data_IF_056823920635
#
_entry.id   IF_056823920635
#
_cell.length_a   1.000
_cell.length_b   1.000
_cell.length_c   1.000
_cell.angle_alpha   90.00
_cell.angle_beta   90.00
_cell.angle_gamma   90.00
#
_symmetry.space_group_name_H-M   'P 1'
#
loop_
_entity.id
_entity.type
_entity.pdbx_description
1 polymer ?
#
# COMPACT_ATOMS: atom_id res chain seq x y z
N UNK A 1 54.88 5.10 14.75
CA UNK A 1 53.62 5.32 15.45
C UNK A 1 52.16 5.21 14.62
N UNK A 2 51.61 4.77 13.96
CA UNK A 2 50.57 4.66 12.88
C UNK A 2 49.38 4.95 13.61
N UNK A 3 48.93 6.52 14.22
CA UNK A 3 47.70 6.89 14.75
C UNK A 3 46.65 6.65 13.80
N UNK A 4 45.79 5.43 13.81
CA UNK A 4 44.48 4.77 13.89
C UNK A 4 43.28 5.99 13.81
N UNK A 5 43.46 6.82 13.05
CA UNK A 5 42.39 8.00 13.63
C UNK A 5 40.94 6.75 13.03
N UNK A 6 40.37 6.34 13.95
CA UNK A 6 38.89 5.55 14.13
C UNK A 6 38.06 6.61 13.10
N UNK A 7 37.32 6.14 12.34
CA UNK A 7 36.77 6.70 11.22
C UNK A 7 35.40 7.50 11.79
N UNK A 8 35.68 8.17 12.19
CA UNK A 8 34.24 8.86 12.52
C UNK A 8 33.52 9.15 11.60
N UNK A 9 32.66 8.35 11.39
CA UNK A 9 31.26 8.06 10.51
C UNK A 9 30.17 7.62 11.29
N UNK A 10 29.41 9.01 10.43
CA UNK A 10 27.80 8.86 10.69
C UNK A 10 27.22 7.18 10.48
N UNK A 11 25.96 7.13 11.17
CA UNK A 11 25.60 5.52 10.63
C UNK A 11 23.91 5.51 11.66
N UNK A 12 23.16 5.22 10.64
CA UNK A 12 21.86 5.46 10.56
C UNK A 12 21.54 3.63 11.29
N UNK A 13 20.53 3.88 12.49
CA UNK A 13 20.58 3.32 13.70
C UNK A 13 19.48 2.22 12.82
N UNK A 14 18.30 3.11 12.62
CA UNK A 14 16.79 2.75 12.35
C UNK A 14 16.55 3.55 11.11
N UNK A 15 15.62 3.36 10.14
CA UNK A 15 14.73 3.70 9.35
C UNK A 15 13.12 3.60 9.65
N UNK A 16 12.36 4.43 10.14
CA UNK A 16 11.01 4.01 10.62
C UNK A 16 10.25 4.65 9.91
N UNK A 17 9.53 3.69 8.48
CA UNK A 17 8.38 3.72 7.96
C UNK A 17 7.16 3.27 8.29
N UNK A 18 5.85 3.24 8.14
CA UNK A 18 4.99 2.47 8.07
C UNK A 18 4.89 1.80 6.94
N UNK A 19 4.79 0.49 6.76
CA UNK A 19 4.44 -0.51 5.93
C UNK A 19 3.57 -0.38 4.70
N UNK A 20 2.10 -0.44 5.55
CA UNK A 20 1.10 0.00 5.00
C UNK A 20 -0.04 0.98 5.96
N UNK A 21 -0.52 1.60 5.04
CA UNK A 21 -1.56 2.79 5.94
C UNK A 21 -2.99 2.30 4.95
N UNK A 22 -4.13 2.54 5.54
CA UNK A 22 -4.85 2.95 5.10
C UNK A 22 -5.40 4.16 4.63
N UNK A 23 -5.95 4.67 3.27
CA UNK A 23 -6.04 5.63 2.80
C UNK A 23 -7.78 6.27 3.90
N UNK A 24 -6.67 7.65 4.44
CA UNK A 24 -7.91 8.00 5.44
C UNK A 24 -8.08 7.96 6.98
N UNK A 25 -7.26 7.01 6.78
CA UNK A 25 -7.31 6.09 8.65
C UNK A 25 -6.22 7.03 9.66
N UNK A 26 -5.87 8.05 9.50
CA UNK A 26 -4.51 8.76 9.99
C UNK A 26 -4.65 10.03 9.29
N UNK A 27 -4.61 11.20 10.32
CA UNK A 27 -4.45 12.88 9.78
C UNK A 27 -3.06 13.08 9.60
N UNK A 28 -2.23 12.39 10.13
CA UNK A 28 -0.58 12.25 9.83
C UNK A 28 0.23 10.82 10.21
N UNK A 29 1.50 10.89 9.42
CA UNK A 29 2.24 9.65 10.10
C UNK A 29 3.72 10.57 9.91
N UNK A 30 4.49 9.93 10.39
CA UNK A 30 5.82 9.89 10.44
C UNK A 30 6.78 8.71 10.59
N UNK A 31 7.93 9.39 9.50
CA UNK A 31 8.98 8.94 8.84
C UNK A 31 10.46 9.13 9.94
N UNK A 32 10.99 8.27 10.34
CA UNK A 32 12.12 8.58 11.60
C UNK A 32 13.18 7.92 10.83
N UNK A 33 14.27 8.54 10.50
CA UNK A 33 15.73 8.39 10.38
C UNK A 33 16.21 8.47 11.38
N UNK A 34 16.50 7.98 12.14
CA UNK A 34 17.44 7.39 14.02
C UNK A 34 18.31 7.30 13.49
N UNK A 35 19.96 8.37 13.50
CA UNK A 35 20.95 8.61 13.24
C UNK A 35 21.79 8.80 14.19
N UNK A 36 23.29 8.15 13.81
CA UNK A 36 24.12 8.57 15.35
C UNK A 36 25.18 9.17 14.85
N UNK A 37 25.95 10.60 15.11
CA UNK A 37 27.56 10.88 14.79
C UNK A 37 28.03 11.54 15.71
N UNK A 38 28.94 11.07 15.81
CA UNK A 38 29.76 12.12 16.36
C UNK A 38 30.86 13.14 16.23
N UNK A 39 30.56 13.47 14.56
CA UNK A 39 31.10 14.53 14.01
C UNK A 39 29.81 15.03 12.57
N UNK A 40 29.62 16.77 13.42
CA UNK A 40 27.92 17.27 13.21
C UNK A 40 28.90 18.58 12.08
N UNK A 41 29.99 18.38 11.64
CA UNK A 41 30.34 19.57 10.47
C UNK A 41 30.01 19.17 9.44
N UNK A 42 29.27 19.60 8.57
CA UNK A 42 28.76 19.64 7.51
C UNK A 42 27.66 18.14 7.26
N UNK A 43 26.75 18.54 8.69
CA UNK A 43 25.89 17.38 8.47
C UNK A 43 24.80 17.91 7.86
N UNK A 44 24.37 17.03 7.09
CA UNK A 44 22.97 17.20 5.97
C UNK A 44 22.11 15.45 6.39
N UNK A 45 20.65 15.94 6.18
CA UNK A 45 19.71 14.80 6.11
C UNK A 45 18.75 15.29 5.16
N UNK A 46 18.78 13.96 4.17
CA UNK A 46 18.17 13.97 2.98
C UNK A 46 17.30 12.80 2.71
N UNK A 47 15.88 13.21 2.40
CA UNK A 47 15.05 12.17 2.10
C UNK A 47 14.59 12.77 0.22
N UNK A 48 14.97 11.15 0.00
CA UNK A 48 14.55 10.86 -1.53
C UNK A 48 13.23 10.18 -1.38
N UNK A 49 12.67 10.26 -2.71
CA UNK A 49 11.48 9.09 -3.17
C UNK A 49 11.47 8.61 -4.32
N UNK A 50 11.50 7.44 -4.18
CA UNK A 50 11.18 6.48 -5.61
C UNK A 50 13.00 6.29 -6.19
N UNK A 51 13.02 7.21 -7.54
CA UNK A 51 13.89 6.90 -8.58
C UNK A 51 15.33 7.59 -7.68
N UNK A 52 14.89 8.53 -6.47
CA UNK A 52 16.06 9.13 -6.23
C UNK A 52 16.41 10.65 -6.86
N UNK A 53 15.79 10.65 -8.16
CA UNK A 53 16.47 11.56 -8.67
C UNK A 53 16.66 13.14 -8.22
N UNK A 54 16.21 13.50 -7.11
CA UNK A 54 15.90 14.84 -6.56
C UNK A 54 15.66 14.65 -4.93
N UNK A 55 15.89 15.50 -4.41
CA UNK A 55 15.34 14.78 -2.39
C UNK A 55 13.92 15.82 -2.38
N UNK A 56 13.11 15.14 -1.57
CA UNK A 56 11.86 15.53 -1.46
C UNK A 56 11.65 16.47 0.38
N UNK A 57 13.05 16.23 0.76
CA UNK A 57 13.07 16.81 1.86
C UNK A 57 14.97 17.26 2.54
N UNK A 58 14.88 18.25 3.29
CA UNK A 58 16.24 18.47 3.09
C UNK A 58 16.09 19.62 4.81
N UNK A 59 17.30 19.31 5.01
CA UNK A 59 17.99 19.58 6.56
C UNK A 59 19.12 19.84 6.75
N UNK A 60 19.53 20.95 7.09
CA UNK A 60 20.71 21.28 7.50
C UNK A 60 20.45 21.83 8.71
N UNK A 61 21.25 21.58 9.85
CA UNK A 61 21.43 22.31 11.07
C UNK A 61 22.24 23.02 11.15
N UNK A 62 21.64 24.61 12.13
CA UNK A 62 20.75 24.67 13.21
C UNK A 62 19.37 25.23 11.96
N UNK A 63 19.09 25.25 10.81
CA UNK A 63 18.66 25.67 10.10
C UNK A 63 17.05 24.81 9.67
N UNK A 64 16.47 25.84 9.72
CA UNK A 64 14.86 25.03 9.63
C UNK A 64 14.38 24.16 8.19
N UNK A 65 13.97 22.91 8.26
CA UNK A 65 14.18 21.94 7.27
C UNK A 65 13.26 22.54 5.74
N UNK A 66 13.77 21.76 5.32
CA UNK A 66 12.79 22.28 3.58
C UNK A 66 12.43 21.29 2.94
N UNK A 67 10.82 21.20 2.63
CA UNK A 67 9.98 20.72 1.57
C UNK A 67 9.83 20.68 0.41
N UNK A 68 10.33 19.38 -0.23
CA UNK A 68 10.64 19.53 -1.73
C UNK A 68 9.80 18.72 -2.39
N UNK A 69 10.07 18.43 -4.32
CA UNK A 69 8.90 17.90 -4.65
C UNK A 69 7.62 17.17 -4.20
N UNK A 70 7.56 15.70 -4.34
CA UNK A 70 5.98 15.74 -4.15
C UNK A 70 5.71 15.91 -2.58
N UNK A 71 6.82 16.10 -1.40
CA UNK A 71 6.37 16.73 -0.23
C UNK A 71 6.72 18.04 0.13
N UNK A 72 6.68 19.18 -1.14
CA UNK A 72 6.14 20.14 -0.55
C UNK A 72 4.93 20.72 -0.10
N UNK A 73 4.66 21.11 0.56
CA UNK A 73 3.92 21.83 1.35
C UNK A 73 2.57 20.58 1.74
N UNK A 74 3.35 19.34 2.29
CA UNK A 74 2.35 18.44 2.91
C UNK A 74 3.36 18.01 3.91
N UNK A 75 4.25 18.97 4.72
CA UNK A 75 5.03 18.38 5.85
C UNK A 75 4.78 19.75 6.58
N UNK A 76 4.30 18.83 8.55
CA UNK A 76 4.73 19.89 9.41
C UNK A 76 6.21 20.21 9.56
N UNK A 77 6.58 21.30 8.95
CA UNK A 77 8.30 21.44 9.25
C UNK A 77 8.48 21.88 10.76
N UNK A 78 7.58 22.50 11.69
CA UNK A 78 7.77 22.55 13.02
C UNK A 78 8.41 21.16 13.51
N UNK A 79 7.90 20.42 13.20
CA UNK A 79 7.74 18.94 13.68
C UNK A 79 9.42 18.81 14.48
N UNK A 80 8.90 18.69 15.52
CA UNK A 80 10.81 17.92 16.05
C UNK A 80 10.58 16.52 17.26
N UNK A 81 11.36 15.72 16.65
CA UNK A 81 11.44 14.08 17.32
C UNK A 81 12.40 14.13 18.12
N UNK A 82 13.02 15.20 18.48
CA UNK A 82 13.80 14.85 19.48
C UNK A 82 14.57 16.30 19.87
N UNK A 83 14.72 16.32 21.16
CA UNK A 83 15.19 17.86 21.93
C UNK A 83 17.08 18.33 21.41
N UNK A 84 17.33 16.99 20.81
CA UNK A 84 18.79 17.45 20.34
C UNK A 84 18.57 18.27 19.04
N UNK A 85 19.92 19.08 19.48
CA UNK A 85 19.94 20.42 17.89
C UNK A 85 20.05 19.79 16.54
N UNK A 86 20.88 18.95 17.15
CA UNK A 86 21.18 17.96 15.59
C UNK A 86 20.55 17.04 14.67
N UNK A 87 19.74 16.64 15.75
CA UNK A 87 18.61 15.41 15.05
C UNK A 87 16.71 15.22 15.36
N UNK A 88 16.55 16.76 15.91
CA UNK A 88 15.39 17.30 15.89
C UNK A 88 14.58 17.23 14.68
N UNK A 89 15.17 17.13 13.73
CA UNK A 89 14.38 17.43 12.35
C UNK A 89 14.62 16.32 11.60
N UNK A 90 15.38 15.49 11.81
CA UNK A 90 15.76 14.02 11.42
C UNK A 90 13.92 12.98 10.58
N UNK A 91 13.27 13.40 11.08
CA UNK A 91 11.96 12.71 11.06
C UNK A 91 11.07 13.74 9.54
N UNK A 92 10.04 13.48 8.77
CA UNK A 92 9.03 14.12 8.02
C UNK A 92 7.54 13.97 9.27
N UNK A 93 7.45 14.86 9.19
CA UNK A 93 5.78 14.65 9.81
C UNK A 93 4.89 14.60 8.14
N UNK A 94 4.30 14.36 7.63
CA UNK A 94 3.56 14.02 6.71
C UNK A 94 1.98 14.43 7.51
N UNK A 95 1.48 15.31 6.38
CA UNK A 95 0.22 15.72 7.05
C UNK A 95 -0.71 15.46 5.68
N UNK A 96 -2.11 14.58 5.78
CA UNK A 96 -2.78 14.17 5.39
C UNK A 96 -2.30 13.02 3.91
N UNK A 97 -2.25 12.36 4.85
CA UNK A 97 -1.76 11.28 4.16
C UNK A 97 -1.97 10.41 2.55
N UNK A 98 -2.22 10.52 1.18
CA UNK A 98 -2.62 10.69 -0.06
C UNK A 98 -1.64 9.27 -0.55
N UNK A 99 -2.93 8.65 -1.40
CA UNK A 99 -2.32 7.43 -1.99
C UNK A 99 -1.10 7.61 -3.07
N UNK A 100 -0.50 8.95 -3.56
CA UNK A 100 0.39 9.25 -4.54
C UNK A 100 1.94 9.52 -3.89
N UNK A 101 1.52 8.81 -2.38
CA UNK A 101 3.07 8.61 -1.85
C UNK A 101 3.20 7.41 -1.32
N UNK A 102 2.61 6.38 -1.90
CA UNK A 102 2.93 5.10 -2.08
C UNK A 102 4.29 5.36 -2.61
N UNK A 103 5.49 4.62 -2.68
CA UNK A 103 6.70 4.21 -2.61
C UNK A 103 7.27 3.93 -1.74
N UNK A 104 8.95 4.05 -2.25
CA UNK A 104 10.41 3.94 -2.07
C UNK A 104 11.24 5.28 -1.21
N UNK A 105 10.83 5.30 0.33
CA UNK A 105 11.76 6.34 0.84
C UNK A 105 12.98 6.00 1.59
N UNK A 106 13.81 7.09 0.60
CA UNK A 106 15.21 6.75 1.02
C UNK A 106 15.81 7.94 2.45
N UNK A 107 16.27 7.59 3.04
CA UNK A 107 17.01 8.69 4.29
C UNK A 107 18.38 8.69 3.40
N UNK A 108 19.48 9.58 3.76
CA UNK A 108 20.55 9.91 3.12
C UNK A 108 21.39 10.90 4.13
N UNK A 109 22.07 10.91 5.55
CA UNK A 109 22.71 11.37 6.15
C UNK A 109 24.47 11.71 6.13
N UNK A 110 24.44 12.71 5.67
CA UNK A 110 25.88 13.00 5.18
C UNK A 110 26.66 13.76 6.28
N UNK A 111 28.01 14.27 6.33
CA UNK A 111 28.68 15.12 7.25
C UNK A 111 29.87 14.94 6.01
N UNK A 112 30.73 16.27 6.12
CA UNK A 112 32.04 16.11 5.40
C UNK A 112 32.88 15.09 5.16
N UNK A 113 32.54 13.90 5.71
CA UNK A 113 33.60 12.70 6.28
C UNK A 113 32.68 11.43 5.66
N UNK A 114 31.90 11.02 6.13
CA UNK A 114 30.97 10.07 5.92
C UNK A 114 29.80 10.54 5.67
N UNK A 115 29.00 8.94 4.86
CA UNK A 115 27.48 9.34 4.39
C UNK A 115 26.75 8.00 4.73
N UNK A 116 25.81 7.82 5.39
CA UNK A 116 24.81 6.51 4.98
C UNK A 116 23.51 6.85 4.88
N UNK A 117 22.80 5.39 3.96
CA UNK A 117 21.58 5.43 3.60
C UNK A 117 20.78 4.08 4.25
N UNK A 118 19.59 4.72 3.98
CA UNK A 118 18.49 3.50 3.84
C UNK A 118 17.26 3.71 3.61
N UNK A 119 16.98 2.73 2.74
CA UNK A 119 15.56 2.67 2.52
C UNK A 119 14.54 1.81 3.13
N UNK A 120 12.33 2.60 2.85
CA UNK A 120 12.09 1.75 3.30
C UNK A 120 10.66 1.82 2.18
N UNK A 121 10.21 0.74 2.19
CA UNK A 121 8.61 1.33 0.90
C UNK A 121 7.64 1.90 2.16
N UNK A 122 6.72 1.97 1.78
CA UNK A 122 5.39 2.68 2.23
C UNK A 122 4.22 2.17 1.07
N UNK A 123 3.37 1.72 1.66
CA UNK A 123 2.07 1.29 0.56
C UNK A 123 0.75 2.32 1.49
N UNK A 124 -0.11 3.49 0.58
CA UNK A 124 -1.07 3.80 1.30
C UNK A 124 -2.71 3.05 0.26
N UNK A 125 -3.21 2.40 0.92
CA UNK A 125 -3.94 1.34 -0.16
C UNK A 125 -5.58 2.06 0.42
N UNK A 126 -6.38 1.71 -0.75
CA UNK A 126 -7.73 2.54 -0.46
C UNK A 126 -8.52 0.95 -0.96
N UNK A 127 -9.40 0.70 0.00
CA UNK A 127 -10.03 -1.00 -0.09
C UNK A 127 -11.28 -0.48 -1.09
N UNK A 128 -12.02 -1.57 -1.62
CA UNK A 128 -12.99 -1.24 -2.39
C UNK A 128 -14.13 -0.81 -1.86
N UNK A 129 -14.87 0.22 -3.00
CA UNK A 129 -16.32 0.89 -2.20
C UNK A 129 -17.67 0.01 -2.47
N UNK A 130 -17.31 -1.39 -3.40
CA UNK A 130 -18.77 -2.19 -4.04
C UNK A 130 -17.63 -3.38 -4.12
N UNK A 131 -18.16 -4.53 -3.34
CA UNK A 131 -17.96 -5.70 -4.10
C UNK A 131 -19.31 -6.61 -4.08
N UNK A 132 -19.55 -6.69 -5.61
CA UNK A 132 -20.31 -7.76 -6.03
C UNK A 132 -20.12 -8.89 -6.39
N UNK A 133 -21.15 -10.11 -6.57
CA UNK A 133 -21.28 -11.25 -7.51
C UNK A 133 -22.60 -11.50 -7.94
N UNK A 134 -22.26 -11.59 -9.19
CA UNK A 134 -23.33 -12.33 -9.95
C UNK A 134 -23.40 -13.65 -10.40
N UNK A 135 -24.44 -14.65 -10.06
CA UNK A 135 -24.32 -16.00 -11.22
C UNK A 135 -25.73 -15.85 -12.22
N UNK A 136 -25.28 -15.76 -13.32
CA UNK A 136 -25.90 -15.97 -14.65
C UNK A 136 -25.89 -17.30 -15.04
N UNK A 137 -27.02 -17.86 -15.20
CA UNK A 137 -27.51 -19.23 -15.79
C UNK A 137 -27.62 -19.07 -17.24
N UNK A 138 -26.80 -19.70 -18.40
CA UNK A 138 -26.95 -19.62 -19.39
C UNK A 138 -27.82 -20.28 -20.06
N UNK A 139 -28.31 -20.31 -21.01
CA UNK A 139 -29.41 -21.33 -21.96
C UNK A 139 -28.96 -22.90 -22.25
N UNK A 140 -27.62 -22.83 -22.41
CA UNK A 140 -26.57 -23.82 -22.96
C UNK A 140 -26.23 -24.82 -21.79
N UNK A 141 -26.62 -24.47 -20.62
CA UNK A 141 -26.30 -25.07 -19.49
C UNK A 141 -25.05 -24.82 -18.47
N UNK A 142 -24.55 -23.41 -18.97
CA UNK A 142 -23.68 -22.77 -18.02
C UNK A 142 -24.33 -22.06 -16.93
N UNK A 143 -23.01 -22.26 -15.92
CA UNK A 143 -23.50 -21.03 -14.96
C UNK A 143 -22.05 -19.88 -15.75
N UNK A 144 -22.55 -18.61 -15.33
CA UNK A 144 -21.68 -17.33 -15.67
C UNK A 144 -21.56 -16.78 -14.51
N UNK A 145 -20.17 -16.75 -13.64
CA UNK A 145 -20.11 -16.40 -12.16
C UNK A 145 -19.52 -15.12 -12.58
N UNK A 146 -19.68 -13.58 -12.50
CA UNK A 146 -19.20 -12.21 -12.71
C UNK A 146 -19.01 -12.05 -11.37
N UNK A 147 -17.43 -11.58 -10.84
CA UNK A 147 -17.40 -10.82 -9.58
C UNK A 147 -16.58 -9.25 -10.17
N UNK A 148 -17.37 -8.66 -9.37
CA UNK A 148 -16.92 -6.93 -9.65
C UNK A 148 -16.18 -6.67 -8.42
N UNK A 149 -15.34 -5.55 -8.51
CA UNK A 149 -14.87 -4.96 -7.33
C UNK A 149 -14.34 -3.05 -7.53
N UNK A 150 -14.54 -2.05 -7.26
CA UNK A 150 -14.99 -0.79 -7.30
C UNK A 150 -13.95 0.00 -6.38
N UNK A 151 -13.60 1.03 -7.08
CA UNK A 151 -12.71 1.86 -5.77
C UNK A 151 -11.32 1.52 -5.29
N UNK A 152 -10.29 0.68 -5.94
CA UNK A 152 -9.81 -0.13 -5.16
C UNK A 152 -8.06 0.45 -5.15
N UNK A 153 -7.03 0.60 -4.54
CA UNK A 153 -6.23 1.12 -4.52
C UNK A 153 -4.65 0.35 -3.82
N UNK A 154 -3.78 -0.02 -4.24
CA UNK A 154 -3.15 -0.50 -5.50
C UNK A 154 -3.77 -1.67 -6.65
N UNK A 155 -3.89 -2.05 -7.36
CA UNK A 155 -4.27 -2.56 -8.54
C UNK A 155 -4.42 -3.93 -7.34
N UNK A 156 -5.80 -4.79 -7.61
CA UNK A 156 -6.46 -5.66 -7.22
C UNK A 156 -6.21 -7.10 -7.89
N UNK A 157 -6.04 -8.03 -7.64
CA UNK A 157 -5.83 -9.35 -7.81
C UNK A 157 -7.53 -10.05 -7.35
N UNK A 158 -8.01 -10.76 -8.67
CA UNK A 158 -9.56 -11.40 -8.07
C UNK A 158 -9.42 -13.15 -8.71
N UNK A 159 -9.73 -13.72 -7.67
CA UNK A 159 -9.58 -15.13 -8.30
C UNK A 159 -11.27 -15.62 -8.09
N UNK A 160 -11.59 -16.70 -8.29
CA UNK A 160 -13.25 -16.94 -8.32
C UNK A 160 -13.12 -18.59 -8.18
N UNK A 161 -13.74 -18.86 -6.90
CA UNK A 161 -13.90 -20.62 -6.61
C UNK A 161 -14.92 -21.29 -6.37
N UNK A 162 -15.32 -22.02 -6.45
CA UNK A 162 -16.42 -23.28 -6.26
C UNK A 162 -16.09 -24.20 -5.57
N UNK A 163 -16.65 -23.84 -4.49
CA UNK A 163 -16.00 -24.54 -3.28
C UNK A 163 -14.58 -24.91 -3.36
N UNK A 164 -13.59 -25.69 -3.05
CA UNK A 164 -11.93 -25.39 -3.09
C UNK A 164 -11.61 -25.40 -4.47
N UNK A 165 -12.18 -25.54 -5.51
CA UNK A 165 -11.96 -25.44 -7.04
C UNK A 165 -11.63 -23.89 -7.81
N UNK A 166 -10.40 -23.90 -7.85
CA UNK A 166 -10.40 -22.06 -8.49
C UNK A 166 -10.72 -22.44 -9.73
N UNK A 167 -11.54 -21.78 -10.66
CA UNK A 167 -12.08 -21.71 -11.49
C UNK A 167 -11.24 -20.74 -12.92
N UNK A 168 -11.11 -21.40 -13.99
CA UNK A 168 -10.91 -20.33 -15.23
C UNK A 168 -11.46 -19.43 -15.15
N UNK A 169 -10.71 -17.80 -15.18
CA UNK A 169 -11.70 -16.97 -15.41
C UNK A 169 -10.72 -16.04 -16.50
N UNK A 170 -11.46 -15.07 -17.10
CA UNK A 170 -11.10 -14.06 -17.65
C UNK A 170 -11.16 -12.57 -16.72
N UNK A 171 -10.14 -12.21 -16.73
CA UNK A 171 -10.39 -10.48 -16.05
C UNK A 171 -10.11 -9.04 -16.76
N UNK A 172 -10.34 -8.61 -16.65
CA UNK A 172 -10.77 -6.93 -17.20
C UNK A 172 -10.66 -6.16 -16.09
N UNK A 173 -9.36 -5.10 -16.57
CA UNK A 173 -9.55 -3.82 -15.61
C UNK A 173 -9.55 -2.50 -15.97
N UNK A 174 -10.20 -1.42 -15.20
CA UNK A 174 -10.18 -0.25 -15.52
C UNK A 174 -9.69 0.03 -14.47
N UNK A 175 -8.78 1.78 -14.99
CA UNK A 175 -8.74 2.93 -14.09
C UNK A 175 -9.73 4.30 -14.03
N UNK A 176 -10.71 4.79 -13.09
CA UNK A 176 -11.52 5.32 -12.59
C UNK A 176 -10.88 6.04 -11.74
N UNK A 177 -10.93 7.80 -12.27
CA UNK A 177 -10.26 8.83 -11.04
C UNK A 177 -9.23 8.02 -10.55
N UNK A 178 -8.10 7.34 -10.79
CA UNK A 178 -6.99 7.28 -10.59
C UNK A 178 -7.18 5.23 -9.65
N UNK A 179 -8.54 4.96 -9.55
CA UNK A 179 -9.02 3.67 -8.76
C UNK A 179 -9.05 2.86 -9.39
N UNK A 180 -8.72 1.53 -8.60
CA UNK A 180 -9.25 0.31 -10.24
C UNK A 180 -10.51 -0.24 -9.60
N UNK A 181 -11.14 -0.53 -10.94
CA UNK A 181 -12.29 -1.43 -11.11
C UNK A 181 -12.00 -2.71 -11.43
N UNK A 182 -12.18 -3.70 -10.93
CA UNK A 182 -11.78 -4.93 -11.91
C UNK A 182 -13.12 -5.65 -11.56
N UNK A 183 -12.97 -6.56 -12.92
CA UNK A 183 -14.40 -7.35 -13.10
C UNK A 183 -13.45 -8.67 -13.68
N UNK A 184 -14.15 -10.00 -13.10
CA UNK A 184 -13.27 -10.98 -13.13
C UNK A 184 -14.91 -12.30 -13.14
N UNK A 185 -15.06 -12.88 -14.85
CA UNK A 185 -15.61 -13.79 -15.08
C UNK A 185 -15.25 -15.52 -15.06
N UNK A 186 -16.07 -16.39 -14.67
CA UNK A 186 -15.86 -17.56 -14.81
C UNK A 186 -17.12 -18.16 -15.64
N UNK A 187 -16.81 -18.81 -16.67
CA UNK A 187 -17.77 -19.86 -17.19
C UNK A 187 -17.98 -21.27 -16.86
N UNK A 188 -18.50 -21.98 -16.74
CA UNK A 188 -18.47 -22.91 -15.96
C UNK A 188 -19.81 -24.28 -16.02
N UNK A 189 -19.91 -25.46 -16.96
CA UNK A 189 -20.82 -26.16 -16.86
C UNK A 189 -21.18 -26.29 -15.59
N UNK A 190 -22.85 -26.76 -15.45
CA UNK A 190 -23.48 -26.60 -13.93
C UNK A 190 -23.82 -28.06 -13.80
N UNK A 191 -23.18 -29.03 -14.90
CA UNK A 191 -23.29 -30.38 -14.35
C UNK A 191 -22.15 -30.70 -13.83
N UNK A 192 -20.75 -29.92 -14.06
CA UNK A 192 -19.25 -30.01 -13.56
C UNK A 192 -19.37 -29.56 -11.81
N UNK A 193 -20.34 -28.95 -11.50
CA UNK A 193 -20.52 -28.61 -9.81
C UNK A 193 -21.47 -29.59 -9.16
N UNK A 194 -21.06 -29.46 -8.06
CA UNK A 194 -22.20 -30.45 -6.90
C UNK A 194 -23.37 -29.82 -6.72
N UNK A 195 -24.83 -30.43 -5.91
CA UNK A 195 -26.15 -30.01 -6.62
C UNK A 195 -26.40 -28.61 -5.20
N UNK A 196 -25.13 -28.37 -4.54
CA UNK A 196 -24.56 -27.60 -4.14
C UNK A 196 -23.59 -26.84 -3.22
N UNK A 197 -22.87 -25.89 -3.98
CA UNK A 197 -21.68 -25.42 -3.70
C UNK A 197 -21.72 -23.60 -3.61
N UNK A 198 -20.62 -23.38 -2.94
CA UNK A 198 -20.55 -22.26 -2.32
C UNK A 198 -19.55 -21.59 -3.21
N UNK A 199 -19.67 -20.71 -3.92
CA UNK A 199 -19.35 -19.91 -4.78
C UNK A 199 -18.38 -18.53 -4.20
N UNK A 200 -17.08 -18.55 -4.14
CA UNK A 200 -16.16 -17.77 -3.55
C UNK A 200 -15.50 -16.51 -4.31
N UNK A 201 -15.58 -15.05 -4.56
CA UNK A 201 -14.92 -14.97 -4.92
C UNK A 201 -13.49 -13.63 -4.20
N UNK A 202 -12.91 -14.10 -4.16
CA UNK A 202 -11.23 -13.62 -3.28
C UNK A 202 -10.52 -12.21 -4.28
N UNK A 203 -10.50 -11.16 -3.93
CA UNK A 203 -9.80 -10.32 -3.83
C UNK A 203 -8.70 -9.80 -2.96
N UNK A 204 -8.05 -9.67 -3.73
CA UNK A 204 -6.02 -9.63 -3.03
C UNK A 204 -5.73 -8.17 -3.14
N UNK A 205 -5.33 -6.92 -2.68
CA UNK A 205 -4.19 -6.13 -2.99
C UNK A 205 -2.36 -6.38 -2.93
N UNK A 206 -1.99 -7.00 -2.81
CA UNK A 206 -0.95 -7.80 -2.65
C UNK A 206 0.43 -6.69 -1.92
N UNK A 207 0.19 -5.62 -2.77
CA UNK A 207 1.29 -4.75 -2.35
C UNK A 207 0.95 -3.96 -0.57
N UNK A 208 -0.74 -4.02 -0.37
CA UNK A 208 -1.09 -3.78 1.27
C UNK A 208 -1.14 -4.90 2.02
N UNK A 209 -0.97 -6.63 1.49
CA UNK A 209 -1.70 -7.28 2.07
C UNK A 209 -2.90 -7.50 2.37
N UNK A 210 -4.20 -6.97 1.93
CA UNK A 210 -4.94 -6.43 2.28
C UNK A 210 -6.16 -7.39 1.29
N UNK A 211 -6.71 -8.33 1.94
CA UNK A 211 -7.46 -9.26 1.31
C UNK A 211 -9.43 -8.32 2.11
N UNK A 212 -10.02 -9.02 0.74
CA UNK A 212 -11.66 -9.00 1.04
C UNK A 212 -12.28 -10.15 0.24
N UNK A 213 -13.00 -10.84 0.91
CA UNK A 213 -13.63 -12.26 0.21
C UNK A 213 -15.46 -11.84 0.04
N UNK A 214 -16.21 -12.30 -1.09
CA UNK A 214 -17.32 -12.83 -1.48
C UNK A 214 -17.77 -13.92 -1.25
N UNK A 215 -19.05 -14.50 -0.67
CA UNK A 215 -19.31 -15.82 -0.79
C UNK A 215 -20.91 -15.34 -1.25
N UNK A 216 -21.22 -16.54 -1.86
CA UNK A 216 -22.55 -16.43 -2.20
C UNK A 216 -23.07 -18.77 -2.45
N UNK A 217 -23.84 -19.12 -2.30
CA UNK A 217 -24.50 -20.43 -2.54
C UNK A 217 -24.91 -20.53 -3.73
N UNK A 218 -24.42 -21.65 -4.77
CA UNK A 218 -25.28 -22.06 -5.91
C UNK A 218 -25.95 -23.07 -5.77
N UNK A 219 -27.31 -23.02 -6.13
CA UNK A 219 -27.87 -24.62 -6.25
C UNK A 219 -28.47 -25.18 -7.62
N UNK A 220 -27.84 -26.31 -7.73
CA UNK A 220 -28.20 -26.65 -9.15
C UNK A 220 -29.40 -26.67 -9.51
N UNK A 221 -30.66 -26.89 -8.35
CA UNK A 221 -31.84 -27.15 -8.73
C UNK A 221 -32.65 -25.75 -8.87
N UNK A 222 -33.81 -25.58 -9.47
CA UNK A 222 -34.67 -24.36 -9.12
C UNK A 222 -35.20 -24.56 -7.60
N UNK A 223 -34.95 -23.15 -6.60
CA UNK A 223 -35.34 -23.14 -5.77
C UNK A 223 -36.78 -22.61 -5.55
N UNK A 224 -37.31 -23.92 -5.97
CA UNK A 224 -39.09 -23.18 -5.77
C UNK A 224 -39.03 -22.66 -4.33
N UNK A 225 -39.44 -21.50 -4.36
CA UNK A 225 -40.30 -20.87 -2.57
C UNK A 225 -41.84 -21.64 -3.07
N UNK A 226 -41.76 -22.19 -2.27
CA UNK A 226 -43.13 -22.72 -1.46
C UNK A 226 -43.58 -21.39 -0.54
N UNK A 227 -43.91 -20.00 -1.39
CA UNK A 227 -45.13 -19.47 -0.46
C UNK A 227 -46.32 -20.64 -0.02
N UNK A 228 -46.37 -20.81 1.34
CA UNK A 228 -47.04 -21.05 2.16
C UNK A 228 -48.06 -19.79 2.52
N UNK A 229 -48.84 -19.47 1.56
CA UNK A 229 -50.37 -18.67 2.25
C UNK A 229 -50.53 -19.88 3.10
N UNK A 230 -50.97 -19.59 4.79
CA UNK A 230 -51.83 -20.17 5.59
C UNK A 230 -52.79 -18.61 5.85
#
# INVERSE_FOLDING_TARGET
MLITFGVHSVRIISIRVPEVLQYGSKDAITLDCDYITNNVTGLVVKWFYMDRSQPVYQWIPPQKPQALGILKNKLDLSYKVSKNPYTQHRALRILSPSTELTGNYTCVVSTFLSEDERTRPMTIFVPETKFDMIQDRLSDGYLNIICSVEGVFPRPELVILAGNRLLNSKSSIKIIEGRYTALTSAVIRIDSLPPTVEILCDMQVPLANYFSRKRDIFFRGKIYFHIFYY
#
